data_IF_621509096014
#
_entry.id   IF_621509096014
#
_cell.length_a   1.000
_cell.length_b   1.000
_cell.length_c   1.000
_cell.angle_alpha   90.00
_cell.angle_beta   90.00
_cell.angle_gamma   90.00
#
_symmetry.space_group_name_H-M   'P 1'
#
loop_
_entity.id
_entity.type
_entity.pdbx_description
1 polymer ?
#
# COMPACT_ATOMS: atom_id res chain seq x y z
N UNK A 1 -25.46 10.71 -15.57
CA UNK A 1 -23.99 10.30 -15.95
C UNK A 1 -23.18 9.51 -15.08
N UNK A 2 -23.41 9.20 -13.93
CA UNK A 2 -22.84 8.26 -12.76
C UNK A 2 -23.10 6.35 -12.86
N UNK A 3 -24.73 5.96 -13.61
CA UNK A 3 -25.14 4.92 -13.32
C UNK A 3 -24.73 4.35 -15.15
N UNK A 4 -24.51 5.50 -16.17
CA UNK A 4 -24.33 4.42 -17.24
C UNK A 4 -22.33 3.89 -17.33
N UNK A 5 -22.20 5.16 -16.28
CA UNK A 5 -20.51 5.31 -16.83
C UNK A 5 -19.45 4.16 -15.41
N UNK A 6 -20.23 4.30 -14.42
CA UNK A 6 -19.88 3.48 -13.38
C UNK A 6 -20.23 1.79 -12.99
N UNK A 7 -21.59 1.42 -13.96
CA UNK A 7 -22.07 0.57 -13.76
C UNK A 7 -22.26 -0.51 -15.30
N UNK A 8 -21.89 0.23 -16.37
CA UNK A 8 -22.06 -0.29 -17.47
C UNK A 8 -21.05 -0.10 -18.64
N UNK A 9 -19.68 0.80 -18.24
CA UNK A 9 -18.71 1.36 -18.97
C UNK A 9 -18.66 1.85 -20.26
N UNK A 10 -20.51 2.45 -20.39
CA UNK A 10 -20.21 3.30 -21.84
C UNK A 10 -19.73 4.60 -22.07
N UNK A 11 -18.65 4.08 -22.89
CA UNK A 11 -17.72 5.47 -23.01
C UNK A 11 -18.27 6.59 -23.44
N UNK A 12 -19.35 6.83 -24.53
CA UNK A 12 -20.51 7.93 -24.76
C UNK A 12 -20.97 9.04 -23.36
N UNK A 13 -21.10 8.34 -22.38
CA UNK A 13 -21.66 8.96 -21.00
C UNK A 13 -20.31 9.58 -20.50
N UNK A 14 -19.07 8.60 -20.64
CA UNK A 14 -18.33 9.24 -19.73
C UNK A 14 -17.41 10.59 -20.51
N UNK A 15 -17.38 10.19 -22.10
CA UNK A 15 -17.41 11.92 -22.62
C UNK A 15 -17.64 12.83 -22.72
N UNK A 16 -19.46 13.23 -22.70
CA UNK A 16 -20.18 13.50 -22.54
C UNK A 16 -20.10 14.28 -20.19
N UNK A 17 -19.78 13.51 -20.06
CA UNK A 17 -19.25 14.01 -18.58
C UNK A 17 -18.21 15.02 -19.06
N UNK A 18 -17.04 14.28 -19.05
CA UNK A 18 -15.70 15.06 -19.45
C UNK A 18 -15.99 16.06 -20.19
N UNK A 19 -16.72 16.56 -21.39
CA UNK A 19 -16.90 17.50 -21.98
C UNK A 19 -17.77 19.00 -21.22
N UNK A 20 -18.54 18.64 -20.34
CA UNK A 20 -19.12 19.13 -19.38
C UNK A 20 -18.59 19.92 -18.33
N UNK A 21 -17.68 19.03 -17.55
CA UNK A 21 -16.38 19.32 -16.45
C UNK A 21 -15.09 19.89 -16.63
N UNK A 22 -14.62 19.75 -17.87
CA UNK A 22 -13.33 20.01 -18.66
C UNK A 22 -13.12 21.10 -18.27
N UNK A 23 -14.54 22.24 -18.45
CA UNK A 23 -14.14 24.01 -18.31
C UNK A 23 -13.82 24.22 -16.69
N UNK A 24 -13.78 23.48 -15.82
CA UNK A 24 -14.23 23.77 -14.51
C UNK A 24 -13.31 22.53 -13.90
N UNK A 25 -12.57 21.76 -14.00
CA UNK A 25 -11.46 20.84 -13.83
C UNK A 25 -10.33 21.47 -14.22
N UNK A 26 -9.16 22.30 -13.98
CA UNK A 26 -7.49 22.11 -13.90
C UNK A 26 -7.17 21.03 -13.14
N UNK A 27 -6.93 20.19 -14.44
CA UNK A 27 -5.81 18.95 -13.98
C UNK A 27 -4.26 18.53 -14.19
N UNK A 28 -3.75 18.79 -13.59
CA UNK A 28 -2.27 19.04 -14.02
C UNK A 28 -1.76 17.73 -13.56
N UNK A 29 -0.54 16.90 -14.18
CA UNK A 29 0.14 15.59 -14.07
C UNK A 29 1.77 16.26 -13.50
N UNK A 30 2.32 15.78 -12.30
CA UNK A 30 3.56 16.30 -12.15
C UNK A 30 4.61 15.81 -13.67
N UNK A 31 3.96 15.09 -14.14
CA UNK A 31 4.81 14.56 -15.60
C UNK A 31 4.36 15.76 -16.78
N UNK A 32 3.55 16.64 -16.45
CA UNK A 32 3.49 16.99 -17.56
C UNK A 32 4.86 18.42 -18.24
N UNK A 33 5.35 18.49 -19.11
CA UNK A 33 6.57 18.44 -19.78
C UNK A 33 6.93 20.32 -19.65
N UNK A 34 5.38 21.37 -19.25
CA UNK A 34 5.37 22.44 -18.77
C UNK A 34 6.08 22.61 -17.40
N UNK A 35 6.08 21.38 -16.70
CA UNK A 35 6.34 21.69 -15.14
C UNK A 35 7.39 20.85 -15.06
N UNK A 36 8.37 19.95 -15.74
CA UNK A 36 9.42 18.88 -15.33
C UNK A 36 10.59 18.84 -16.24
N UNK A 37 10.80 20.80 -15.76
CA UNK A 37 12.45 20.69 -16.30
C UNK A 37 13.26 19.96 -15.30
N UNK A 38 13.01 19.84 -14.26
CA UNK A 38 13.81 19.33 -13.52
C UNK A 38 13.78 18.19 -12.66
N UNK A 39 12.83 17.77 -11.98
CA UNK A 39 12.61 16.08 -11.70
C UNK A 39 13.18 14.82 -12.29
N UNK A 40 13.88 13.47 -11.56
CA UNK A 40 14.12 13.14 -12.34
C UNK A 40 13.43 11.53 -12.55
N UNK A 41 13.95 10.57 -13.09
CA UNK A 41 13.04 9.31 -13.16
C UNK A 41 12.48 8.82 -12.25
N UNK A 42 11.39 8.34 -12.39
CA UNK A 42 10.55 7.73 -11.22
C UNK A 42 10.12 6.39 -11.78
N UNK A 43 10.78 5.09 -10.99
CA UNK A 43 10.84 3.98 -11.52
C UNK A 43 9.71 3.08 -10.92
N UNK A 44 8.60 2.36 -11.01
CA UNK A 44 7.90 2.08 -10.29
C UNK A 44 7.96 0.18 -10.74
N UNK A 45 7.88 -0.38 -9.82
CA UNK A 45 7.95 -2.22 -9.69
C UNK A 45 7.46 -2.36 -8.48
N UNK A 46 6.45 -4.01 -10.10
CA UNK A 46 5.60 -4.86 -8.54
C UNK A 46 6.53 -5.66 -7.84
N UNK A 47 6.40 -5.65 -6.26
CA UNK A 47 7.11 -7.05 -5.88
C UNK A 47 6.16 -7.86 -5.78
N UNK A 48 6.44 -9.07 -6.17
CA UNK A 48 5.13 -10.08 -6.01
C UNK A 48 5.97 -11.13 -4.51
N UNK A 49 5.16 -11.14 -3.26
CA UNK A 49 6.01 -12.10 -2.40
C UNK A 49 5.03 -13.17 -2.49
N UNK A 50 5.16 -14.70 -2.01
CA UNK A 50 4.58 -15.35 -1.63
C UNK A 50 4.70 -16.07 -0.27
N UNK A 51 2.92 -16.22 0.66
CA UNK A 51 3.11 -16.65 1.85
C UNK A 51 3.83 -17.83 2.05
N UNK A 52 4.25 -17.54 3.17
CA UNK A 52 4.85 -18.83 4.12
C UNK A 52 3.24 -19.84 4.20
N UNK A 53 3.76 -20.97 4.65
CA UNK A 53 2.91 -22.20 4.95
C UNK A 53 2.08 -21.53 6.07
N UNK A 54 2.90 -21.14 7.04
CA UNK A 54 1.64 -20.13 8.70
C UNK A 54 1.07 -19.38 7.84
N UNK A 55 1.44 -18.52 7.17
CA UNK A 55 0.25 -17.39 6.50
C UNK A 55 -0.39 -17.77 5.75
N UNK A 56 -0.46 -19.04 4.93
CA UNK A 56 -1.20 -19.34 4.10
C UNK A 56 -2.49 -20.44 4.59
N UNK A 57 -2.24 -21.10 6.14
CA UNK A 57 -2.92 -21.97 6.60
C UNK A 57 -3.52 -20.91 7.58
N UNK A 58 -3.48 -19.87 8.00
CA UNK A 58 -3.81 -18.68 9.07
C UNK A 58 -4.67 -17.78 8.14
N UNK A 59 -4.00 -17.74 6.56
CA UNK A 59 -5.08 -16.85 5.57
C UNK A 59 -6.32 -17.93 5.21
N UNK A 60 -6.23 -19.05 4.73
CA UNK A 60 -7.29 -20.07 4.54
C UNK A 60 -8.60 -20.03 5.90
N UNK A 61 -8.27 -20.32 7.03
CA UNK A 61 -8.68 -20.33 8.19
C UNK A 61 -9.64 -18.81 8.43
N UNK A 62 -8.74 -17.41 7.83
CA UNK A 62 -9.86 -16.27 8.45
C UNK A 62 -10.71 -16.21 6.77
N UNK A 63 -10.53 -16.97 6.02
CA UNK A 63 -11.18 -16.30 4.54
C UNK A 63 -12.58 -17.78 4.86
N UNK A 64 -12.47 -18.47 5.42
CA UNK A 64 -13.38 -19.92 5.50
C UNK A 64 -14.62 -19.40 6.62
N UNK A 65 -13.79 -18.76 8.01
CA UNK A 65 -14.53 -17.87 9.21
C UNK A 65 -15.31 -16.94 8.81
N UNK A 66 -14.37 -15.70 7.67
CA UNK A 66 -15.46 -14.49 7.47
C UNK A 66 -16.49 -14.65 6.39
N UNK A 67 -16.34 -15.75 5.63
CA UNK A 67 -17.37 -15.39 4.65
C UNK A 67 -19.00 -16.58 5.37
N UNK A 68 -18.21 -17.46 6.21
CA UNK A 68 -19.45 -17.97 7.28
C UNK A 68 -20.29 -16.41 7.55
N UNK A 69 -19.35 -16.13 8.36
CA UNK A 69 -20.09 -14.53 9.37
C UNK A 69 -20.74 -14.12 7.60
N UNK A 70 -20.43 -13.86 6.99
CA UNK A 70 -20.89 -12.76 5.76
C UNK A 70 -22.26 -13.34 4.71
N UNK A 71 -22.30 -14.63 4.92
CA UNK A 71 -23.35 -15.39 4.51
C UNK A 71 -24.44 -15.59 5.34
N UNK A 72 -24.22 -15.65 6.38
CA UNK A 72 -24.85 -15.25 8.04
C UNK A 72 -25.74 -13.81 7.96
N UNK A 73 -25.10 -12.63 7.44
CA UNK A 73 -25.27 -11.64 7.81
C UNK A 73 -25.91 -10.62 6.36
N UNK A 74 -26.44 -9.52 7.04
CA UNK A 74 -27.15 -8.32 6.35
C UNK A 74 -27.32 -7.40 6.25
N UNK A 75 -27.66 -6.39 5.37
CA UNK A 75 -27.24 -4.57 5.76
C UNK A 75 -25.53 -4.30 6.39
N UNK A 76 -25.60 -3.37 7.29
CA UNK A 76 -24.97 -2.82 7.81
C UNK A 76 -23.24 -4.09 8.35
N UNK A 77 -24.15 -5.10 8.83
CA UNK A 77 -23.32 -5.90 9.47
C UNK A 77 -22.33 -6.58 8.85
N UNK A 78 -23.37 -6.80 7.13
CA UNK A 78 -22.67 -7.48 6.49
C UNK A 78 -21.51 -7.07 5.79
N UNK A 79 -21.50 -5.37 5.69
CA UNK A 79 -20.19 -4.70 5.75
C UNK A 79 -19.44 -4.51 6.51
N UNK A 80 -19.71 -4.69 7.75
CA UNK A 80 -18.69 -4.40 8.65
C UNK A 80 -18.09 -5.78 8.69
N UNK A 81 -18.72 -7.16 8.42
CA UNK A 81 -17.65 -8.35 8.45
C UNK A 81 -17.18 -8.41 6.78
N UNK A 82 -17.58 -7.78 5.77
CA UNK A 82 -16.47 -7.48 4.91
C UNK A 82 -15.48 -7.00 4.83
N UNK A 83 -15.55 -5.44 5.73
CA UNK A 83 -14.45 -4.88 6.20
C UNK A 83 -13.23 -5.44 6.91
N UNK A 84 -13.90 -6.36 7.98
CA UNK A 84 -12.82 -7.14 8.88
C UNK A 84 -12.20 -8.33 8.25
N UNK A 85 -12.81 -8.56 7.23
CA UNK A 85 -12.26 -9.80 6.58
C UNK A 85 -10.69 -9.16 5.63
N UNK A 86 -11.52 -8.29 5.07
CA UNK A 86 -10.16 -7.75 4.66
C UNK A 86 -9.08 -7.08 5.18
N UNK A 87 -9.78 -6.50 6.09
CA UNK A 87 -8.24 -5.88 7.41
C UNK A 87 -7.45 -7.45 7.71
N UNK A 88 -8.16 -8.49 8.33
CA UNK A 88 -7.81 -9.54 8.48
C UNK A 88 -6.84 -10.38 7.46
N UNK A 89 -7.27 -10.73 6.67
CA UNK A 89 -6.49 -11.09 5.75
C UNK A 89 -5.20 -10.26 4.92
N UNK A 90 -5.17 -8.47 4.64
CA UNK A 90 -3.97 -7.60 4.41
C UNK A 90 -3.43 -7.78 6.37
N UNK A 91 -3.39 -8.36 7.44
CA UNK A 91 -2.68 -8.43 8.34
C UNK A 91 -1.92 -9.84 8.25
N UNK A 92 -2.73 -10.59 7.57
CA UNK A 92 -2.01 -11.94 7.03
C UNK A 92 -1.07 -12.02 6.49
N UNK A 93 -0.82 -11.61 4.72
CA UNK A 93 -0.21 -11.14 4.49
C UNK A 93 1.19 -10.50 4.43
N UNK A 94 0.82 -9.62 5.54
CA UNK A 94 2.10 -8.63 6.69
C UNK A 94 2.45 -9.34 7.40
N UNK A 95 2.05 -9.94 8.40
CA UNK A 95 2.98 -10.78 9.59
C UNK A 95 1.70 -11.41 10.09
N UNK A 96 2.05 -13.04 10.44
CA UNK A 96 1.04 -14.00 11.45
C UNK A 96 1.22 -12.97 12.69
N UNK A 97 2.03 -12.80 13.37
CA UNK A 97 1.99 -12.08 14.46
C UNK A 97 1.06 -10.81 14.83
N UNK A 98 0.67 -10.12 13.39
CA UNK A 98 0.10 -8.52 13.32
C UNK A 98 -1.13 -9.02 13.32
N UNK A 99 -1.88 -10.10 13.16
CA UNK A 99 -3.18 -11.15 12.57
C UNK A 99 -3.50 -11.51 14.71
N UNK A 100 -2.79 -12.13 14.99
CA UNK A 100 -2.53 -12.73 16.20
C UNK A 100 -2.51 -12.13 17.23
N UNK A 101 -2.19 -10.69 17.24
CA UNK A 101 -2.01 -9.67 17.79
C UNK A 101 -1.21 -10.57 19.31
N UNK A 102 -0.05 -11.28 19.08
CA UNK A 102 0.69 -12.07 20.20
C UNK A 102 1.78 -11.67 20.51
N UNK A 103 2.61 -10.55 19.45
CA UNK A 103 3.98 -10.04 19.68
C UNK A 103 5.30 -11.48 19.52
N UNK A 104 4.32 -12.32 19.00
CA UNK A 104 5.90 -13.30 18.77
C UNK A 104 6.47 -12.32 17.41
N UNK A 105 8.26 -13.60 18.04
CA UNK A 105 9.27 -13.03 16.78
C UNK A 105 8.36 -12.81 15.27
N UNK A 106 9.65 -11.97 14.98
CA UNK A 106 8.88 -11.63 13.86
C UNK A 106 9.61 -12.26 12.30
N UNK A 107 11.14 -12.48 13.00
CA UNK A 107 11.89 -13.65 11.68
C UNK A 107 11.42 -13.77 10.65
N UNK A 108 11.84 -15.07 10.16
CA UNK A 108 10.79 -15.58 8.57
C UNK A 108 9.83 -15.94 8.48
N UNK A 109 8.93 -15.70 8.95
CA UNK A 109 7.38 -15.85 9.04
C UNK A 109 6.34 -15.10 7.50
N UNK A 110 6.94 -14.07 7.52
CA UNK A 110 6.32 -13.52 6.67
C UNK A 110 7.17 -13.34 5.36
N UNK A 111 6.93 -13.59 4.34
CA UNK A 111 7.68 -13.65 2.88
C UNK A 111 7.47 -12.21 2.42
N UNK A 112 6.23 -10.99 2.71
CA UNK A 112 6.68 -9.73 2.82
C UNK A 112 8.39 -9.37 3.40
N UNK A 113 8.03 -9.79 4.78
CA UNK A 113 9.47 -9.28 5.48
C UNK A 113 10.77 -9.98 5.17
N UNK A 114 10.66 -11.42 4.72
CA UNK A 114 11.91 -11.35 3.76
C UNK A 114 12.29 -10.88 2.90
N UNK A 115 11.43 -10.95 2.09
CA UNK A 115 11.43 -9.85 0.48
C UNK A 115 12.09 -8.68 0.57
N UNK A 116 11.46 -7.74 2.36
CA UNK A 116 11.97 -6.69 2.40
C UNK A 116 12.85 -6.43 3.03
N UNK A 117 13.77 -7.50 3.65
CA UNK A 117 15.07 -7.93 4.27
C UNK A 117 15.87 -7.79 3.27
N UNK A 118 16.13 -8.30 1.93
CA UNK A 118 16.42 -8.97 1.35
C UNK A 118 16.62 -7.71 0.29
N UNK A 119 15.98 -6.38 -0.03
CA UNK A 119 15.79 -5.11 -0.71
C UNK A 119 16.60 -4.31 0.49
N UNK A 120 16.21 -4.11 1.29
CA UNK A 120 17.18 -3.50 2.23
C UNK A 120 18.34 -3.73 2.16
N UNK A 121 18.92 -4.87 2.36
CA UNK A 121 20.01 -5.21 2.26
C UNK A 121 21.23 -4.89 1.15
N UNK A 122 20.40 -4.82 -0.52
CA UNK A 122 20.58 -4.34 -0.84
C UNK A 122 20.78 -2.57 -1.25
N UNK A 123 19.82 -1.66 -0.92
CA UNK A 123 19.95 -0.85 -0.26
C UNK A 123 20.77 -0.26 0.65
N UNK A 124 21.05 -0.51 1.63
CA UNK A 124 22.10 0.23 2.57
C UNK A 124 23.76 -0.24 2.28
N UNK A 125 24.10 -1.43 1.40
CA UNK A 125 24.86 -2.09 0.91
C UNK A 125 25.85 -0.90 -0.08
N UNK A 126 24.34 -0.18 -1.06
CA UNK A 126 24.79 1.20 -2.05
C UNK A 126 24.93 2.63 -1.23
N UNK A 127 24.68 2.19 0.23
CA UNK A 127 24.22 4.06 0.80
C UNK A 127 23.41 4.46 0.55
N UNK A 128 22.29 3.43 0.18
CA UNK A 128 21.32 4.53 0.07
C UNK A 128 20.15 4.54 0.76
N UNK A 129 19.08 5.46 1.33
CA UNK A 129 18.11 5.23 1.80
C UNK A 129 16.30 5.52 1.26
N UNK A 130 15.87 4.52 2.59
CA UNK A 130 14.68 3.92 2.16
C UNK A 130 13.41 4.64 2.70
N UNK A 131 12.22 4.67 2.36
CA UNK A 131 10.97 5.14 2.92
C UNK A 131 10.10 3.69 2.83
N UNK A 132 9.77 3.14 4.11
CA UNK A 132 8.87 2.05 3.81
C UNK A 132 7.40 2.58 4.21
N UNK A 133 6.50 2.83 3.65
CA UNK A 133 4.71 2.76 3.86
C UNK A 133 4.34 1.40 4.28
N UNK A 134 3.42 1.62 5.28
CA UNK A 134 2.58 0.87 5.80
C UNK A 134 1.52 1.39 6.40
N UNK A 135 -0.21 0.40 5.91
CA UNK A 135 -0.93 1.48 6.65
C UNK A 135 -1.16 1.07 8.17
N UNK A 136 -0.49 0.27 8.38
CA UNK A 136 -0.73 -0.91 9.82
C UNK A 136 0.10 0.03 10.87
N UNK A 137 -0.30 0.41 12.44
CA UNK A 137 0.70 1.07 13.19
C UNK A 137 1.55 -0.38 13.87
N UNK A 138 0.19 -1.04 13.59
CA UNK A 138 1.09 -2.20 14.54
C UNK A 138 2.29 -3.08 14.10
N UNK A 139 1.78 -3.18 12.41
CA UNK A 139 3.03 -3.94 11.59
C UNK A 139 4.26 -3.20 11.37
N UNK A 140 4.30 -1.61 11.61
CA UNK A 140 5.43 -1.05 11.83
C UNK A 140 6.06 -1.09 13.29
N UNK A 141 5.40 -1.35 14.15
CA UNK A 141 5.67 -1.40 15.54
C UNK A 141 6.70 -2.82 15.70
N UNK A 142 6.23 -3.74 15.25
CA UNK A 142 6.98 -5.06 14.76
C UNK A 142 7.94 -4.86 14.26
N UNK A 143 8.10 -4.08 12.99
CA UNK A 143 9.36 -4.25 12.32
C UNK A 143 10.08 -3.35 12.89
N UNK A 144 9.94 -2.36 13.21
CA UNK A 144 10.89 -1.31 13.52
C UNK A 144 11.81 -2.08 14.45
N UNK A 145 12.02 -2.65 15.58
CA UNK A 145 12.99 -3.56 16.65
C UNK A 145 13.46 -4.79 15.29
N UNK A 146 13.20 -5.40 14.91
CA UNK A 146 13.19 -6.38 14.19
C UNK A 146 14.04 -5.79 12.86
N UNK A 147 14.05 -4.89 12.30
CA UNK A 147 15.13 -4.25 11.49
C UNK A 147 16.13 -3.55 11.94
N UNK A 148 15.87 -3.11 12.83
CA UNK A 148 17.05 -2.64 14.10
C UNK A 148 17.86 -3.70 14.44
N UNK A 149 17.73 -4.78 14.89
CA UNK A 149 18.17 -5.99 15.09
C UNK A 149 19.21 -6.41 14.38
N UNK A 150 17.83 -6.61 12.84
CA UNK A 150 18.79 -7.53 11.67
C UNK A 150 19.88 -6.52 10.96
N UNK A 151 19.75 -5.03 10.97
CA UNK A 151 21.01 -4.92 10.16
C UNK A 151 22.33 -4.01 11.02
N UNK A 152 21.73 -3.87 12.70
CA UNK A 152 22.80 -3.37 13.49
C UNK A 152 22.61 -1.84 13.39
N UNK A 153 21.25 -1.28 13.02
CA UNK A 153 21.33 0.27 12.86
C UNK A 153 19.79 0.75 13.15
N UNK A 154 19.83 2.05 14.20
CA UNK A 154 18.55 1.87 14.32
C UNK A 154 17.59 2.64 12.79
N UNK A 155 16.08 2.80 13.52
CA UNK A 155 15.14 2.56 12.33
C UNK A 155 14.69 3.53 12.33
N UNK A 156 13.97 4.75 11.87
CA UNK A 156 13.21 6.12 12.06
C UNK A 156 11.85 5.53 11.72
N UNK A 157 10.95 5.96 13.21
CA UNK A 157 9.26 5.68 12.83
C UNK A 157 8.79 6.56 12.92
N UNK A 158 7.52 7.26 11.92
CA UNK A 158 6.87 8.39 12.32
C UNK A 158 5.35 7.68 11.82
N UNK A 159 4.47 8.30 12.62
CA UNK A 159 3.45 7.71 12.88
C UNK A 159 2.24 8.66 12.85
N UNK A 160 0.84 8.99 13.39
CA UNK A 160 -0.18 9.80 13.07
C UNK A 160 -0.39 10.61 14.34
N UNK A 161 0.39 10.16 15.61
CA UNK A 161 0.36 10.42 16.98
C UNK A 161 1.85 11.58 16.92
N UNK A 162 2.95 11.00 16.18
CA UNK A 162 3.87 11.76 16.63
C UNK A 162 3.76 12.97 16.58
N UNK A 163 4.53 13.74 17.91
CA UNK A 163 4.72 15.50 17.88
C UNK A 163 5.07 16.37 16.83
N UNK A 164 4.93 17.18 16.48
CA UNK A 164 5.35 18.19 15.45
C UNK A 164 6.42 18.39 15.37
N UNK A 165 7.19 18.49 17.12
CA UNK A 165 8.58 18.87 17.33
C UNK A 165 9.91 17.52 16.97
N UNK A 166 8.98 16.24 17.51
CA UNK A 166 9.63 15.27 16.61
C UNK A 166 9.90 14.65 15.75
N UNK A 167 8.92 14.68 14.83
CA UNK A 167 8.41 14.89 13.51
C UNK A 167 9.60 15.57 12.70
N UNK A 168 9.82 16.83 13.11
CA UNK A 168 10.70 17.92 12.15
C UNK A 168 11.83 17.35 12.56
N UNK A 169 12.74 17.14 14.05
CA UNK A 169 13.56 16.74 14.04
C UNK A 169 13.77 15.32 13.20
N UNK A 170 12.93 14.07 12.99
CA UNK A 170 13.37 12.90 12.65
C UNK A 170 13.61 13.22 10.85
N UNK A 171 12.66 14.23 10.69
CA UNK A 171 12.37 14.63 8.95
C UNK A 171 14.16 15.39 8.57
N UNK A 172 14.49 16.48 9.60
CA UNK A 172 15.95 17.02 9.49
C UNK A 172 16.77 16.05 9.44
N UNK A 173 17.28 15.27 10.20
CA UNK A 173 18.22 13.69 10.32
C UNK A 173 18.02 13.13 9.33
N UNK A 174 16.96 12.92 8.98
CA UNK A 174 16.74 11.93 7.56
C UNK A 174 17.24 12.50 6.31
N UNK A 175 17.10 14.02 6.18
CA UNK A 175 17.69 14.46 5.13
C UNK A 175 19.11 14.99 5.54
N UNK A 176 19.24 15.56 6.38
CA UNK A 176 20.87 15.74 6.25
C UNK A 176 21.87 14.48 6.23
N UNK A 177 21.38 13.24 6.26
CA UNK A 177 22.33 12.28 6.46
C UNK A 177 22.69 11.58 7.87
N UNK A 178 22.28 12.60 8.73
CA UNK A 178 22.86 11.83 10.07
C UNK A 178 21.70 11.17 11.07
N UNK A 179 20.69 10.73 10.49
CA UNK A 179 19.53 9.75 10.88
C UNK A 179 19.39 8.64 10.48
N UNK A 180 18.74 7.64 10.84
CA UNK A 180 18.71 6.05 9.95
C UNK A 180 18.40 6.28 8.58
N UNK A 181 18.84 5.22 7.79
CA UNK A 181 18.74 5.31 6.57
C UNK A 181 17.57 4.31 5.90
N UNK A 182 17.46 3.49 6.93
CA UNK A 182 15.22 3.57 6.74
C UNK A 182 14.96 4.41 7.14
N UNK A 183 13.72 4.68 7.24
CA UNK A 183 12.67 5.69 7.48
C UNK A 183 11.16 4.94 7.63
N UNK A 184 9.82 4.40 8.53
CA UNK A 184 9.15 3.75 8.26
C UNK A 184 7.88 4.46 8.59
N UNK A 185 6.63 4.53 7.85
CA UNK A 185 6.16 5.56 7.91
C UNK A 185 4.57 4.92 7.98
N UNK A 186 3.63 5.21 9.13
CA UNK A 186 2.35 4.29 9.09
C UNK A 186 1.39 5.36 8.91
N UNK A 187 1.79 7.27 8.33
CA UNK A 187 0.71 8.22 8.41
C UNK A 187 -0.39 7.13 7.23
N UNK A 188 -1.35 7.63 7.28
CA UNK A 188 -2.41 8.19 6.47
C UNK A 188 -2.02 8.70 5.35
N UNK A 189 -2.56 9.12 4.32
CA UNK A 189 -2.92 10.19 3.30
C UNK A 189 -3.73 11.21 3.95
N UNK A 190 -3.17 12.39 3.84
CA UNK A 190 -3.62 13.28 4.14
C UNK A 190 -3.17 14.36 5.17
N UNK A 191 -2.75 15.31 4.97
CA UNK A 191 -2.44 16.93 6.40
C UNK A 191 -0.78 16.80 6.32
N UNK A 192 -0.14 16.12 6.12
CA UNK A 192 1.65 16.32 6.62
C UNK A 192 2.17 16.21 5.21
N UNK A 193 2.49 18.05 4.56
CA UNK A 193 3.64 17.84 3.19
C UNK A 193 4.89 17.46 3.86
N UNK A 194 5.40 16.40 3.83
CA UNK A 194 6.60 15.92 4.59
C UNK A 194 7.57 15.69 3.33
N UNK A 195 8.84 16.73 3.26
CA UNK A 195 9.98 16.36 2.06
C UNK A 195 11.06 15.70 2.40
N UNK A 196 11.05 14.31 1.58
CA UNK A 196 11.96 13.30 1.83
C UNK A 196 12.61 12.62 0.79
N UNK A 197 13.18 13.96 0.30
CA UNK A 197 14.12 13.64 -1.06
C UNK A 197 15.64 12.98 -0.74
N UNK A 198 15.74 12.99 0.79
CA UNK A 198 17.03 12.12 0.41
C UNK A 198 17.17 10.84 0.76
N UNK A 199 15.57 10.20 0.59
CA UNK A 199 14.96 8.71 -0.18
C UNK A 199 14.92 8.87 -1.31
N UNK A 200 16.23 7.82 -2.27
CA UNK A 200 15.41 7.38 -3.89
C UNK A 200 15.08 6.42 -3.87
N UNK A 201 14.61 5.53 -2.55
CA UNK A 201 14.06 4.04 -2.68
C UNK A 201 12.66 4.41 -2.02
N UNK A 202 11.30 3.93 -1.78
CA UNK A 202 10.44 4.13 -1.65
C UNK A 202 9.80 2.82 -1.65
N UNK A 203 9.00 1.73 -0.70
CA UNK A 203 8.61 1.22 0.00
C UNK A 203 7.12 0.80 0.26
N UNK A 204 6.56 0.27 -0.41
CA UNK A 204 4.84 0.46 0.03
C UNK A 204 4.50 -1.37 0.32
N UNK A 205 4.94 -1.70 2.05
CA UNK A 205 4.62 -2.88 2.78
C UNK A 205 3.06 -3.75 1.79
N UNK A 206 2.08 -2.33 1.93
CA UNK A 206 0.72 -3.59 1.80
C UNK A 206 0.36 -2.18 0.76
N UNK A 207 -0.37 -3.05 -0.06
CA UNK A 207 -1.41 -2.38 -1.05
C UNK A 207 -2.56 -1.61 -0.38
N UNK A 208 -2.51 -0.07 -1.33
CA UNK A 208 -3.59 -0.13 -0.87
C UNK A 208 -5.06 0.32 -1.65
N UNK A 209 -6.09 0.72 -1.24
CA UNK A 209 -7.38 0.30 -2.11
C UNK A 209 -7.66 1.29 -3.24
N UNK A 210 -7.05 3.00 -2.56
CA UNK A 210 -7.07 4.01 -3.19
C UNK A 210 -5.33 4.27 -3.62
N UNK A 211 -5.18 3.73 -4.95
CA UNK A 211 -4.21 4.49 -5.47
C UNK A 211 -3.48 6.16 -5.25
N UNK A 212 -4.61 6.85 -5.55
CA UNK A 212 -3.86 8.02 -5.00
C UNK A 212 -3.52 8.38 -3.49
N UNK A 213 -3.89 7.76 -2.54
CA UNK A 213 -3.33 7.71 -1.06
C UNK A 213 -1.85 6.86 -1.36
N UNK A 214 -1.51 5.76 -2.20
CA UNK A 214 -0.14 5.44 -2.13
C UNK A 214 0.59 6.48 -2.83
N UNK A 215 0.28 7.28 -3.91
CA UNK A 215 0.70 8.02 -4.53
C UNK A 215 0.80 9.14 -4.52
N UNK A 216 0.26 9.44 -3.06
CA UNK A 216 0.75 10.71 -2.01
C UNK A 216 1.78 10.35 -1.17
N UNK A 217 1.71 9.19 -0.65
CA UNK A 217 2.88 8.91 -0.16
C UNK A 217 3.95 8.66 -0.41
N UNK A 218 3.99 8.28 -1.84
CA UNK A 218 5.54 8.31 -2.95
C UNK A 218 5.87 9.94 -3.35
N UNK A 219 4.70 10.35 -3.51
CA UNK A 219 4.98 11.90 -3.68
C UNK A 219 5.65 12.94 -2.40
N UNK A 220 5.87 12.13 -1.74
CA UNK A 220 6.49 12.36 -0.46
C UNK A 220 8.05 12.67 -0.36
N UNK A 221 9.04 11.06 -1.52
CA UNK A 221 9.94 11.30 -1.64
C UNK A 221 10.21 11.79 -3.37
N UNK A 222 9.12 11.87 -3.91
CA UNK A 222 9.14 12.41 -5.61
C UNK A 222 8.70 13.63 -5.56
N UNK A 223 9.45 14.85 -5.04
CA UNK A 223 9.63 16.15 -5.15
C UNK A 223 10.47 17.00 -5.26
N UNK A 224 10.21 18.33 -5.93
CA UNK A 224 11.03 18.88 -6.17
C UNK A 224 12.29 19.28 -4.84
N UNK A 225 13.59 19.13 -5.48
CA UNK A 225 14.94 19.05 -5.11
C UNK A 225 15.12 17.55 -4.63
N UNK A 226 14.54 16.27 -5.17
CA UNK A 226 14.91 15.05 -5.85
C UNK A 226 15.99 15.04 -6.63
N UNK A 227 17.36 14.80 -6.61
CA UNK A 227 17.97 14.53 -7.69
C UNK A 227 18.35 13.47 -8.17
N UNK A 228 18.27 12.39 -7.77
CA UNK A 228 18.88 10.49 -7.95
C UNK A 228 17.37 9.95 -8.34
N UNK A 229 17.06 9.17 -9.37
CA UNK A 229 15.99 8.52 -9.52
C UNK A 229 15.50 8.04 -8.70
N UNK A 230 14.28 7.61 -8.71
CA UNK A 230 12.90 7.00 -7.51
C UNK A 230 12.73 5.97 -7.63
N UNK A 231 13.42 4.65 -7.16
CA UNK A 231 12.41 3.35 -7.45
C UNK A 231 11.29 3.14 -6.37
N UNK A 232 10.39 3.11 -6.91
CA UNK A 232 9.14 2.73 -5.79
C UNK A 232 9.04 1.01 -5.86
N UNK A 233 8.59 0.43 -5.22
CA UNK A 233 8.78 -1.34 -4.96
C UNK A 233 7.14 -0.80 -4.02
N UNK A 234 6.11 -1.68 -4.65
CA UNK A 234 5.16 -2.24 -4.44
C UNK A 234 4.42 -3.99 -4.20
N UNK A 235 4.65 -3.82 -2.59
CA UNK A 235 5.12 -5.52 -2.10
C UNK A 235 3.21 -6.01 -2.40
N UNK A 236 2.73 -7.24 -3.17
CA UNK A 236 1.58 -7.83 -3.11
C UNK A 236 2.06 -8.94 -2.97
N UNK A 237 1.30 -9.62 -2.50
CA UNK A 237 1.52 -11.06 -1.70
C UNK A 237 0.68 -11.95 -3.13
N UNK A 238 0.90 -12.75 -3.60
CA UNK A 238 0.48 -13.66 -4.92
C UNK A 238 -0.28 -14.67 -4.82
N UNK A 239 -1.52 -14.90 -5.20
CA UNK A 239 -2.48 -15.49 -4.44
C UNK A 239 -3.19 -15.48 -3.76
N UNK A 240 -3.36 -13.87 -3.32
CA UNK A 240 -4.23 -13.44 -1.97
C UNK A 240 -5.17 -12.28 -2.52
N UNK A 241 -6.21 -12.18 -1.91
CA UNK A 241 -6.50 -10.68 -1.95
C UNK A 241 -5.90 -9.91 -2.81
N UNK A 242 -4.84 -9.51 -2.01
CA UNK A 242 -3.78 -8.15 -2.71
C UNK A 242 -3.39 -7.98 -4.14
N UNK A 243 -3.41 -9.62 -4.50
CA UNK A 243 -3.11 -9.92 -6.26
C UNK A 243 -5.18 -9.25 -7.26
N UNK A 244 -5.75 -9.89 -6.01
CA UNK A 244 -6.89 -9.56 -6.85
C UNK A 244 -7.06 -8.16 -6.80
N UNK A 245 -7.04 -7.32 -5.76
CA UNK A 245 -7.41 -5.91 -5.92
C UNK A 245 -6.13 -5.01 -6.59
N UNK A 246 -4.76 -5.96 -6.83
CA UNK A 246 -4.06 -5.16 -7.62
C UNK A 246 -4.78 -4.92 -8.84
N UNK A 247 -5.07 -6.40 -9.88
CA UNK A 247 -5.75 -6.90 -10.87
C UNK A 247 -7.08 -5.69 -10.86
N UNK A 248 -7.75 -5.32 -10.03
CA UNK A 248 -8.87 -4.44 -10.11
C UNK A 248 -8.81 -2.90 -10.19
N UNK A 249 -7.19 -3.02 -9.15
CA UNK A 249 -7.60 -1.46 -9.35
C UNK A 249 -6.55 -1.01 -10.67
N UNK A 250 -6.03 -2.42 -11.35
CA UNK A 250 -4.88 -1.65 -13.04
C UNK A 250 -6.23 -1.84 -14.22
N UNK A 251 -6.96 -2.42 -14.35
CA UNK A 251 -8.22 -3.20 -14.99
C UNK A 251 -9.04 -1.39 -15.03
N UNK A 252 -9.39 -1.31 -13.68
CA UNK A 252 -10.08 0.58 -13.18
C UNK A 252 -9.14 1.25 -13.74
N UNK A 253 -7.99 1.27 -13.48
CA UNK A 253 -7.21 2.64 -14.30
C UNK A 253 -7.48 2.49 -15.93
N UNK A 254 -7.24 1.58 -16.40
CA UNK A 254 -6.96 1.31 -18.12
C UNK A 254 -8.56 1.77 -18.17
N UNK A 255 -9.91 1.89 -17.45
CA UNK A 255 -11.23 2.63 -17.92
C UNK A 255 -10.97 4.04 -17.35
N UNK A 256 -10.28 4.16 -16.04
CA UNK A 256 -10.73 5.12 -15.34
C UNK A 256 -9.49 6.68 -15.88
N UNK A 257 -8.97 6.72 -16.51
CA UNK A 257 -8.97 8.19 -17.06
C UNK A 257 -10.07 8.60 -17.69
N UNK A 258 -11.37 7.67 -17.20
CA UNK A 258 -12.80 8.21 -17.52
C UNK A 258 -13.23 8.90 -16.29
N UNK A 259 -13.51 8.19 -15.38
CA UNK A 259 -14.27 8.41 -13.55
C UNK A 259 -13.41 7.78 -12.67
N UNK A 260 -12.90 8.34 -11.70
CA UNK A 260 -12.38 7.52 -10.17
C UNK A 260 -12.41 8.83 -9.03
N UNK A 261 -13.26 8.52 -8.12
CA UNK A 261 -13.51 9.29 -6.98
C UNK A 261 -14.63 7.94 -6.65
N UNK A 262 -14.24 6.76 -6.27
CA UNK A 262 -14.83 6.14 -4.71
C UNK A 262 -13.71 4.94 -3.75
N UNK A 263 -13.94 5.13 -2.78
CA UNK A 263 -13.26 4.34 -1.49
C UNK A 263 -13.38 3.11 -1.09
N UNK A 264 -13.14 2.36 -0.45
CA UNK A 264 -13.76 0.78 0.13
C UNK A 264 -15.12 0.53 -0.60
N UNK A 265 -16.14 1.22 -1.09
CA UNK A 265 -17.64 1.30 -1.03
C UNK A 265 -17.49 -0.28 -2.16
N UNK A 266 -17.16 -0.01 -2.90
CA UNK A 266 -17.41 -0.79 -4.29
C UNK A 266 -17.19 -2.64 -3.95
N UNK A 267 -16.56 -2.90 -2.74
CA UNK A 267 -16.00 -3.90 -2.51
C UNK A 267 -17.09 -4.53 -1.31
N UNK A 268 -17.51 -3.98 -0.66
CA UNK A 268 -18.40 -3.79 0.43
C UNK A 268 -19.75 -4.34 0.03
N UNK A 269 -20.49 -4.05 -1.62
CA UNK A 269 -21.30 -4.30 -2.25
C UNK A 269 -21.24 -5.65 -3.41
N UNK A 270 -20.07 -5.99 -3.17
CA UNK A 270 -19.52 -7.54 -3.84
C UNK A 270 -21.10 -8.45 -3.32
N UNK A 271 -21.24 -9.56 -4.32
CA UNK A 271 -22.01 -10.62 -3.82
C UNK A 271 -21.35 -11.60 -3.29
N UNK A 272 -21.60 -12.24 -2.45
CA UNK A 272 -20.97 -13.13 -1.70
C UNK A 272 -19.86 -14.17 -1.95
N UNK A 273 -20.96 -14.78 -3.52
CA UNK A 273 -20.15 -15.36 -4.73
C UNK A 273 -19.00 -14.60 -5.05
N UNK A 274 -18.96 -13.22 -5.53
CA UNK A 274 -17.80 -12.45 -6.00
C UNK A 274 -16.77 -12.14 -4.95
N UNK A 275 -17.21 -12.21 -4.05
CA UNK A 275 -16.30 -12.22 -2.37
C UNK A 275 -15.40 -13.51 -2.44
N UNK A 276 -16.01 -14.50 -2.06
CA UNK A 276 -15.48 -16.02 -2.39
C UNK A 276 -14.00 -16.38 -2.98
N UNK A 277 -14.44 -15.70 -4.34
CA UNK A 277 -13.49 -15.80 -5.53
C UNK A 277 -12.23 -14.51 -5.06
N UNK A 278 -12.79 -13.58 -4.96
CA UNK A 278 -11.64 -12.35 -4.16
C UNK A 278 -10.37 -12.54 -3.20
N UNK A 279 -11.18 -13.48 -1.97
CA UNK A 279 -10.84 -13.65 -1.04
C UNK A 279 -10.28 -15.05 -1.04
N UNK A 280 -10.24 -15.95 -2.10
CA UNK A 280 -9.66 -17.25 -2.53
C UNK A 280 -8.33 -17.14 -2.24
N UNK A 281 -7.76 -17.90 -1.96
CA UNK A 281 -6.02 -18.19 -1.58
C UNK A 281 -6.01 -19.26 -3.12
N UNK A 282 -5.41 -18.71 -4.25
CA UNK A 282 -4.54 -19.67 -5.23
C UNK A 282 -3.29 -20.46 -5.09
N UNK A 283 -3.35 -21.55 -6.00
CA UNK A 283 -2.47 -22.65 -6.29
C UNK A 283 -1.01 -21.90 -5.89
N UNK A 284 -0.69 -20.42 -6.77
CA UNK A 284 0.57 -20.36 -6.70
C UNK A 284 1.18 -19.51 -5.53
N UNK A 285 0.10 -19.33 -4.41
CA UNK A 285 0.75 -18.49 -3.36
C UNK A 285 1.58 -18.75 -2.20
N UNK A 286 1.21 -19.92 -1.67
CA UNK A 286 2.43 -20.30 -0.87
C UNK A 286 4.25 -20.71 -1.94
N UNK A 287 4.86 -20.15 -0.94
CA UNK A 287 6.63 -20.79 -1.26
C UNK A 287 6.82 -21.67 -0.54
N UNK A 288 7.64 -22.35 -1.44
CA UNK A 288 8.95 -23.24 -1.19
C UNK A 288 9.63 -23.29 0.13
#
# INVERSE_FOLDING_TARGET
YAIPVERHGQAEAAERLRAVTRPYVLRRLKTDPAIITDLPEKIEIKQYCKLTTEQASLYQSVVDDMLEKIESSAGIERRGNVLAAMAKLKQVCNHPAQLLHDRSPVGRRSGKVIRLEEILEEILAEGDRVLCFTQFTEFAELLVPHLAARFGRDVAYLHGGTPKKRRDEMVARFQSGDGPPIFLLSLKAGGTGLNLTAANHVVHLDRWWNPAVENQATDRAFRIGQRRTVQVRKFICTGTLEEKIDEMIEEKKALADLVVTDGEGWLTELSTRDLREVFALSEGAVGE
#
